data_IF_910597497989
#
_entry.id   IF_910597497989
#
_cell.length_a   1.000
_cell.length_b   1.000
_cell.length_c   1.000
_cell.angle_alpha   90.00
_cell.angle_beta   90.00
_cell.angle_gamma   90.00
#
_symmetry.space_group_name_H-M   'P 1'
#
loop_
_entity.id
_entity.type
_entity.pdbx_description
1 polymer ?
#
# COMPACT_ATOMS: atom_id res chain seq x y z
N UNK A 1 -4.36 -14.27 6.40
CA UNK A 1 -5.57 -13.53 6.65
C UNK A 1 -6.44 -14.18 7.92
N UNK A 2 -6.87 -13.13 8.66
CA UNK A 2 -8.40 -14.19 9.36
C UNK A 2 -9.32 -13.53 8.97
N UNK A 3 -10.69 -14.23 8.61
CA UNK A 3 -11.75 -14.00 8.45
C UNK A 3 -12.64 -13.22 9.41
N UNK A 4 -14.00 -12.48 9.29
CA UNK A 4 -14.70 -11.60 9.88
C UNK A 4 -15.52 -12.01 10.80
N UNK A 5 -15.63 -12.50 11.67
CA UNK A 5 -16.55 -13.58 12.21
C UNK A 5 -17.59 -13.05 12.96
N UNK A 6 -17.50 -11.83 13.42
CA UNK A 6 -17.95 -10.65 13.71
C UNK A 6 -19.13 -10.01 12.53
N UNK A 7 -19.15 -10.45 11.55
CA UNK A 7 -19.82 -10.25 10.39
C UNK A 7 -20.39 -11.56 9.41
N UNK A 8 -19.87 -12.87 9.96
CA UNK A 8 -20.45 -13.92 9.69
C UNK A 8 -19.72 -14.14 8.23
N UNK A 9 -18.62 -13.20 8.38
CA UNK A 9 -17.26 -14.26 6.90
C UNK A 9 -16.82 -14.78 7.71
N UNK A 10 -16.65 -16.20 8.00
CA UNK A 10 -15.82 -16.80 8.48
C UNK A 10 -15.13 -17.59 7.83
N UNK A 11 -13.94 -17.60 6.97
CA UNK A 11 -13.16 -18.53 6.34
C UNK A 11 -13.94 -19.69 5.97
N UNK A 12 -14.21 -20.20 4.88
CA UNK A 12 -14.48 -21.74 4.54
C UNK A 12 -13.39 -22.35 3.49
N UNK A 13 -12.90 -21.70 2.98
CA UNK A 13 -11.51 -22.42 1.95
C UNK A 13 -12.31 -22.43 0.31
N UNK A 14 -13.53 -22.40 0.66
CA UNK A 14 -14.37 -22.39 -0.45
C UNK A 14 -15.15 -21.22 -1.10
N UNK A 15 -16.23 -20.66 -0.84
CA UNK A 15 -17.11 -19.52 -0.50
C UNK A 15 -16.41 -18.14 -0.20
N UNK A 16 -15.93 -18.44 1.05
CA UNK A 16 -15.12 -17.39 1.78
C UNK A 16 -14.00 -17.54 2.13
N UNK A 17 -12.63 -17.00 1.61
CA UNK A 17 -11.26 -17.10 0.79
C UNK A 17 -10.62 -16.49 1.88
N UNK A 18 -9.41 -16.93 1.67
CA UNK A 18 -8.43 -15.62 2.32
C UNK A 18 -7.12 -15.54 1.02
N UNK A 19 -6.28 -14.48 0.83
CA UNK A 19 -5.02 -14.39 -0.21
C UNK A 19 -4.42 -15.97 -0.92
N UNK A 20 -4.59 -16.79 0.56
CA UNK A 20 -3.83 -18.20 -0.04
C UNK A 20 -4.60 -19.11 -0.63
N UNK A 21 -5.84 -19.00 -0.44
CA UNK A 21 -6.55 -19.82 -1.45
C UNK A 21 -7.23 -19.11 -2.43
N UNK A 22 -6.79 -17.65 -2.27
CA UNK A 22 -7.05 -16.85 -4.10
C UNK A 22 -5.63 -16.87 -4.90
N UNK A 23 -4.64 -17.25 -4.49
CA UNK A 23 -3.84 -17.80 -5.05
C UNK A 23 -3.48 -18.83 -6.26
N UNK A 24 -4.77 -20.08 -5.70
CA UNK A 24 -4.38 -21.29 -5.91
C UNK A 24 -6.07 -21.47 -6.84
N UNK A 25 -7.01 -20.88 -7.07
CA UNK A 25 -7.61 -21.15 -7.26
C UNK A 25 -7.38 -21.86 -8.68
N UNK A 26 -8.54 -22.95 -9.32
CA UNK A 26 -8.17 -23.22 -10.55
C UNK A 26 -9.15 -22.67 -11.63
N UNK A 27 -10.13 -22.08 -11.20
CA UNK A 27 -10.87 -21.32 -12.17
C UNK A 27 -11.39 -19.98 -11.42
N UNK A 28 -11.03 -19.24 -12.11
CA UNK A 28 -11.78 -17.42 -11.58
C UNK A 28 -13.08 -17.60 -11.80
N UNK A 29 -13.83 -17.28 -10.35
CA UNK A 29 -15.40 -17.10 -10.04
C UNK A 29 -16.00 -16.14 -10.97
N UNK A 30 -17.37 -16.38 -11.49
CA UNK A 30 -17.57 -15.10 -11.96
C UNK A 30 -18.08 -13.52 -11.44
N UNK A 31 -18.02 -13.84 -10.17
CA UNK A 31 -18.81 -12.62 -9.28
C UNK A 31 -17.81 -13.33 -7.85
N UNK A 32 -17.10 -11.91 -7.71
CA UNK A 32 -16.51 -11.72 -6.44
C UNK A 32 -16.73 -10.42 -5.53
N UNK A 33 -16.79 -10.60 -4.09
CA UNK A 33 -16.57 -9.55 -3.14
C UNK A 33 -15.39 -9.72 -2.64
N UNK A 34 -15.07 -8.45 -2.60
CA UNK A 34 -13.67 -8.45 -1.54
C UNK A 34 -13.40 -7.40 -1.24
N UNK A 35 -13.76 -7.38 0.56
CA UNK A 35 -13.72 -7.19 1.91
C UNK A 35 -12.05 -6.70 2.38
N UNK A 36 -12.17 -5.20 2.08
CA UNK A 36 -10.84 -4.31 2.61
C UNK A 36 -10.45 -3.79 1.05
N UNK A 37 -9.87 -2.56 1.24
CA UNK A 37 -9.36 -2.20 0.18
C UNK A 37 -7.86 -1.55 0.12
N UNK A 38 -7.02 -2.29 0.83
CA UNK A 38 -5.76 -1.48 1.07
C UNK A 38 -5.36 -2.75 -0.17
N UNK A 39 -3.63 -2.53 0.34
CA UNK A 39 -3.19 -2.91 -0.89
C UNK A 39 -3.58 -4.50 -1.91
N UNK A 40 -3.72 -5.50 -1.21
CA UNK A 40 -3.64 -6.90 -1.11
C UNK A 40 -5.51 -6.47 -1.84
N UNK A 41 -6.25 -6.31 -1.46
CA UNK A 41 -7.75 -6.12 -1.60
C UNK A 41 -7.94 -5.04 -3.30
N UNK A 42 -6.75 -4.36 -3.49
CA UNK A 42 -6.74 -3.63 -4.93
C UNK A 42 -5.82 -4.68 -5.73
N UNK A 43 -5.40 -5.07 -5.47
CA UNK A 43 -4.64 -6.06 -6.23
C UNK A 43 -5.04 -7.20 -6.86
N UNK A 44 -5.82 -7.78 -6.51
CA UNK A 44 -7.02 -9.21 -6.19
C UNK A 44 -7.87 -8.82 -7.10
N UNK A 45 -8.58 -7.03 -6.57
CA UNK A 45 -9.81 -6.62 -7.51
C UNK A 45 -8.75 -6.57 -9.08
N UNK A 46 -7.63 -6.29 -9.31
CA UNK A 46 -7.24 -5.80 -10.50
C UNK A 46 -7.12 -7.31 -11.22
N UNK A 47 -6.26 -7.98 -10.22
CA UNK A 47 -6.25 -9.88 -11.27
C UNK A 47 -7.50 -10.59 -11.96
N UNK A 48 -8.40 -9.96 -10.80
CA UNK A 48 -9.56 -11.72 -11.03
C UNK A 48 -10.59 -10.38 -11.50
N UNK A 49 -10.64 -9.06 -11.71
CA UNK A 49 -11.11 -8.66 -13.10
C UNK A 49 -10.66 -8.68 -14.68
N UNK A 50 -9.15 -8.92 -14.31
CA UNK A 50 -8.15 -8.90 -15.56
C UNK A 50 -8.23 -10.59 -16.24
N UNK A 51 -9.35 -11.41 -15.44
CA UNK A 51 -9.90 -12.79 -15.81
C UNK A 51 -10.94 -12.57 -16.19
N UNK A 52 -11.71 -11.56 -15.87
CA UNK A 52 -13.00 -11.58 -16.35
C UNK A 52 -14.08 -11.53 -15.45
N UNK A 53 -13.96 -12.05 -14.20
CA UNK A 53 -14.38 -11.84 -12.95
C UNK A 53 -15.41 -10.52 -12.26
N UNK A 54 -16.62 -10.29 -12.61
CA UNK A 54 -17.17 -8.98 -11.59
C UNK A 54 -16.69 -8.67 -10.46
N UNK A 55 -16.16 -7.76 -10.26
CA UNK A 55 -15.88 -7.86 -8.89
C UNK A 55 -16.65 -6.81 -8.23
N UNK A 56 -16.88 -6.81 -6.81
CA UNK A 56 -17.30 -5.94 -5.80
C UNK A 56 -16.20 -5.78 -4.74
N UNK A 57 -15.26 -4.69 -4.62
CA UNK A 57 -14.41 -4.11 -3.83
C UNK A 57 -15.32 -2.95 -2.58
N UNK A 58 -15.01 -3.75 -1.82
CA UNK A 58 -15.65 -3.23 -0.48
C UNK A 58 -14.86 -2.52 0.77
N UNK A 59 -15.05 -1.45 1.43
CA UNK A 59 -14.01 -0.53 2.43
C UNK A 59 -15.06 0.00 3.48
N UNK A 60 -14.76 -0.23 4.57
CA UNK A 60 -15.48 0.11 5.47
C UNK A 60 -14.77 1.79 5.88
N UNK A 61 -13.59 2.32 5.49
CA UNK A 61 -12.80 3.49 5.31
C UNK A 61 -13.76 4.47 4.17
N UNK A 62 -13.31 5.58 3.79
CA UNK A 62 -13.83 6.59 3.11
C UNK A 62 -13.31 6.62 2.06
N UNK A 63 -12.54 5.82 1.81
CA UNK A 63 -11.41 5.78 0.45
C UNK A 63 -10.58 4.52 0.34
N UNK A 64 -10.57 4.01 -1.12
CA UNK A 64 -9.50 2.92 -0.82
C UNK A 64 -7.85 3.00 -0.87
N UNK A 65 -7.09 2.39 -0.68
CA UNK A 65 -5.65 2.39 -0.52
C UNK A 65 -5.81 3.38 1.23
N UNK A 66 -6.39 2.98 2.35
CA UNK A 66 -6.37 4.01 2.98
C UNK A 66 -5.03 4.86 3.87
N UNK A 67 -3.75 3.86 3.78
CA UNK A 67 -2.56 4.17 4.02
C UNK A 67 -2.25 4.94 3.02
N UNK A 68 -2.34 4.89 2.10
CA UNK A 68 -1.92 5.92 0.89
C UNK A 68 -2.37 7.40 0.98
N UNK A 69 -1.41 8.15 0.26
CA UNK A 69 -2.31 9.77 -0.30
C UNK A 69 -3.64 9.60 -0.91
N UNK A 70 -4.24 10.25 -0.10
CA UNK A 70 -5.98 10.14 -1.02
C UNK A 70 -6.04 10.58 -2.07
N UNK A 71 -5.22 11.03 -2.66
CA UNK A 71 -4.99 11.86 -4.34
C UNK A 71 -5.13 10.48 -5.20
N UNK A 72 -4.03 9.56 -4.40
CA UNK A 72 -3.86 8.02 -5.04
C UNK A 72 -5.00 7.13 -5.20
N UNK A 73 -5.95 7.48 -3.81
CA UNK A 73 -6.72 6.67 -3.56
C UNK A 73 -7.77 7.06 -4.25
N UNK A 74 -8.21 8.21 -4.85
CA UNK A 74 -9.36 8.51 -5.73
C UNK A 74 -8.75 8.33 -7.26
N UNK A 75 -7.83 8.81 -7.60
CA UNK A 75 -6.99 8.40 -8.66
C UNK A 75 -7.48 6.66 -9.07
N UNK A 76 -6.93 5.67 -8.54
CA UNK A 76 -6.98 4.17 -8.60
C UNK A 76 -8.82 4.29 -8.62
N UNK A 77 -9.56 4.53 -7.65
CA UNK A 77 -10.55 4.58 -7.26
C UNK A 77 -11.76 4.96 -8.61
N UNK A 78 -10.95 5.99 -9.59
CA UNK A 78 -11.80 6.43 -10.91
C UNK A 78 -11.37 5.73 -12.08
N UNK A 79 -10.13 5.14 -12.23
CA UNK A 79 -9.71 3.73 -13.60
C UNK A 79 -10.04 2.24 -12.97
N UNK A 80 -10.06 2.31 -11.68
CA UNK A 80 -10.84 1.17 -11.33
C UNK A 80 -12.81 0.79 -11.72
N UNK A 81 -13.45 2.04 -11.27
CA UNK A 81 -14.35 2.13 -12.17
C UNK A 81 -14.76 2.53 -13.48
N UNK A 82 -13.90 2.90 -14.56
CA UNK A 82 -13.83 2.68 -16.01
C UNK A 82 -13.66 1.45 -16.21
N UNK A 83 -13.04 0.28 -15.54
CA UNK A 83 -12.77 -1.34 -15.65
C UNK A 83 -13.38 -1.55 -15.47
N UNK A 84 -14.61 -1.43 -14.83
CA UNK A 84 -16.00 -1.62 -14.34
C UNK A 84 -15.71 -2.38 -13.10
N UNK A 85 -15.04 -1.94 -12.22
CA UNK A 85 -14.89 -2.74 -10.84
C UNK A 85 -15.86 -1.20 -9.88
N UNK A 86 -16.92 -2.27 -9.66
CA UNK A 86 -17.65 -1.63 -8.57
C UNK A 86 -17.25 -1.70 -6.82
N UNK A 87 -16.58 -0.11 -6.62
CA UNK A 87 -16.15 0.39 -5.60
C UNK A 87 -17.10 0.94 -4.99
N UNK A 88 -16.43 0.19 -3.38
CA UNK A 88 -18.06 0.59 -2.80
C UNK A 88 -16.95 1.14 -0.88
N UNK A 89 -16.77 2.60 -0.90
CA UNK A 89 -16.18 3.04 -0.04
C UNK A 89 -16.83 3.64 1.23
N UNK A 90 -16.78 4.10 2.50
CA UNK A 90 -17.72 3.89 3.63
C UNK A 90 -19.09 3.13 3.70
N UNK A 91 -18.35 1.61 3.54
CA UNK A 91 -19.37 0.82 3.09
C UNK A 91 -19.37 -0.32 4.38
N UNK A 92 -20.70 -0.73 5.37
CA UNK A 92 -20.71 -1.30 6.07
C UNK A 92 -21.20 -2.84 5.68
N UNK A 93 -21.19 -3.87 5.97
CA UNK A 93 -21.38 -4.85 5.44
C UNK A 93 -22.09 -5.90 6.55
N UNK A 94 -23.26 -6.43 6.04
CA UNK A 94 -24.37 -6.77 7.31
C UNK A 94 -25.37 -7.97 6.81
N UNK A 95 -25.82 -8.46 7.43
CA UNK A 95 -26.65 -10.00 7.01
C UNK A 95 -26.18 -11.07 6.06
N UNK A 96 -25.66 -11.63 6.51
CA UNK A 96 -23.97 -12.18 5.55
C UNK A 96 -24.97 -13.66 5.82
N UNK A 97 -24.84 -13.97 5.05
CA UNK A 97 -25.59 -15.64 4.46
C UNK A 97 -24.58 -16.48 3.49
N UNK A 98 -23.65 -17.04 4.27
CA UNK A 98 -22.89 -18.28 3.32
C UNK A 98 -23.23 -19.46 3.25
N UNK A 99 -23.64 -19.73 2.09
CA UNK A 99 -24.23 -20.73 1.14
C UNK A 99 -23.29 -21.67 0.26
N UNK A 100 -23.71 -22.98 0.07
CA UNK A 100 -22.23 -23.86 -0.27
C UNK A 100 -21.92 -23.12 -1.72
N UNK A 101 -22.40 -22.62 -2.70
CA UNK A 101 -21.93 -22.16 -4.18
C UNK A 101 -22.11 -20.59 -4.09
N UNK A 102 -22.66 -19.62 -3.02
CA UNK A 102 -22.66 -18.65 -3.33
C UNK A 102 -22.72 -17.78 -1.94
N UNK A 103 -22.37 -16.60 -1.67
CA UNK A 103 -22.70 -15.57 -0.12
C UNK A 103 -23.23 -14.61 -0.64
N UNK A 104 -24.05 -14.08 -0.26
CA UNK A 104 -25.34 -13.21 0.00
C UNK A 104 -24.77 -12.20 1.08
N UNK A 105 -25.33 -10.45 1.02
CA UNK A 105 -24.76 -9.38 1.76
C UNK A 105 -25.63 -8.90 2.05
N UNK A 106 -25.67 -7.71 2.49
CA UNK A 106 -26.25 -6.19 2.57
C UNK A 106 -25.47 -5.63 2.84
N UNK A 107 -24.97 -4.12 2.04
CA UNK A 107 -23.88 -3.47 1.67
C UNK A 107 -24.89 -2.16 2.32
N UNK A 108 -24.26 -1.33 3.04
CA UNK A 108 -24.65 -0.03 3.89
C UNK A 108 -23.75 1.41 2.91
N UNK A 109 -24.04 1.89 2.02
CA UNK A 109 -23.29 2.60 2.00
C UNK A 109 -24.16 4.39 1.76
N UNK A 110 -23.77 5.35 3.05
CA UNK A 110 -23.75 6.30 3.71
C UNK A 110 -25.72 5.93 3.77
N UNK A 111 -26.14 5.17 4.39
CA UNK A 111 -27.34 4.57 4.78
C UNK A 111 -28.38 4.19 3.28
N UNK A 112 -28.06 3.71 2.66
CA UNK A 112 -28.30 3.30 1.14
C UNK A 112 -28.23 1.86 0.90
N UNK A 113 -29.23 0.90 1.43
CA UNK A 113 -28.13 -0.49 1.51
C UNK A 113 -28.71 -0.72 0.44
N UNK A 114 -28.04 -2.13 -0.16
CA UNK A 114 -27.99 -2.85 -1.13
C UNK A 114 -27.86 -4.62 -0.85
N UNK A 115 -28.44 -5.43 -1.18
CA UNK A 115 -28.24 -6.61 -1.20
C UNK A 115 -27.39 -7.18 -2.50
N UNK A 116 -26.14 -7.63 -1.94
CA UNK A 116 -25.07 -8.50 -3.16
C UNK A 116 -25.78 -10.38 -3.20
N UNK A 117 -25.06 -10.74 -3.98
CA UNK A 117 -24.38 -11.79 -4.25
C UNK A 117 -23.60 -12.33 -5.09
N UNK A 118 -22.64 -13.22 -4.24
CA UNK A 118 -21.46 -13.32 -4.86
C UNK A 118 -20.76 -15.19 -5.14
N UNK A 119 -20.48 -15.57 -5.75
CA UNK A 119 -19.97 -16.96 -5.80
C UNK A 119 -18.51 -16.66 -4.64
N UNK A 120 -18.00 -16.07 -4.45
CA UNK A 120 -17.02 -15.91 -3.93
C UNK A 120 -16.48 -14.25 -3.18
N UNK A 121 -16.27 -14.63 -1.75
CA UNK A 121 -15.87 -13.74 -0.72
C UNK A 121 -14.65 -13.46 -0.42
N UNK A 122 -13.57 -12.73 -1.21
CA UNK A 122 -12.29 -12.43 -0.75
C UNK A 122 -11.91 -11.50 0.34
N UNK A 123 -11.58 -12.03 1.68
CA UNK A 123 -11.51 -11.33 3.33
C UNK A 123 -10.00 -10.53 3.24
N UNK A 124 -9.68 -9.32 2.40
CA UNK A 124 -8.53 -8.96 2.86
C UNK A 124 -8.72 -7.77 3.65
N UNK A 125 -9.08 -7.82 4.46
CA UNK A 125 -8.77 -6.67 5.82
C UNK A 125 -7.96 -6.79 6.30
N UNK A 126 -6.62 -7.05 6.51
CA UNK A 126 -5.91 -7.12 7.03
C UNK A 126 -5.27 -8.39 7.29
N UNK A 127 -3.71 -7.96 8.48
CA UNK A 127 -2.96 -9.13 8.61
C UNK A 127 -2.71 -9.19 9.97
N UNK A 128 -2.44 -10.52 10.35
CA UNK A 128 -2.26 -10.33 12.27
C UNK A 128 -0.62 -11.47 12.10
N UNK A 129 -0.11 -10.87 12.77
CA UNK A 129 1.14 -11.97 13.13
C UNK A 129 0.97 -13.48 13.84
N UNK A 130 1.40 -13.72 13.01
CA UNK A 130 1.40 -15.45 13.82
C UNK A 130 2.49 -16.10 14.37
N UNK A 131 2.10 -16.55 16.39
CA UNK A 131 2.91 -16.56 17.16
C UNK A 131 2.75 -17.55 17.94
N UNK A 132 1.29 -17.82 17.29
CA UNK A 132 0.71 -19.39 17.89
C UNK A 132 1.57 -20.40 18.10
N UNK A 133 2.36 -21.23 19.23
CA UNK A 133 2.61 -22.90 18.93
C UNK A 133 4.26 -23.11 18.48
N UNK A 134 4.36 -21.56 18.85
CA UNK A 134 6.05 -21.32 18.93
C UNK A 134 6.40 -21.08 19.83
N UNK A 135 6.23 -21.61 20.98
CA UNK A 135 7.09 -21.45 22.56
C UNK A 135 6.84 -19.35 22.63
N UNK A 136 6.68 -18.58 22.31
CA UNK A 136 6.76 -17.31 22.57
C UNK A 136 6.15 -16.45 23.52
N UNK A 137 5.19 -16.89 24.40
CA UNK A 137 4.42 -17.01 25.26
C UNK A 137 5.12 -17.71 26.95
N UNK A 138 5.43 -18.79 26.68
CA UNK A 138 6.52 -19.57 27.53
C UNK A 138 8.00 -18.92 28.15
N UNK A 139 8.15 -18.53 26.81
CA UNK A 139 9.45 -17.52 26.75
C UNK A 139 9.69 -16.44 27.55
N UNK A 140 8.44 -15.88 27.99
CA UNK A 140 7.88 -14.65 28.36
C UNK A 140 8.42 -13.39 27.03
N UNK A 141 8.03 -13.64 25.98
CA UNK A 141 8.48 -12.60 24.93
C UNK A 141 7.56 -11.55 25.09
N UNK A 142 7.64 -9.81 25.13
CA UNK A 142 7.11 -9.41 24.69
C UNK A 142 6.29 -8.85 23.70
N UNK A 143 5.28 -8.43 23.71
CA UNK A 143 4.48 -8.09 22.39
C UNK A 143 4.07 -6.80 22.57
N UNK A 144 3.44 -6.02 21.58
CA UNK A 144 2.97 -5.07 21.70
C UNK A 144 1.59 -4.80 21.99
N UNK A 145 0.45 -3.82 21.63
CA UNK A 145 -0.69 -4.05 22.20
C UNK A 145 -1.82 -4.62 21.04
N UNK A 146 -0.89 -4.37 20.06
CA UNK A 146 -1.21 -5.44 18.13
C UNK A 146 -0.99 -6.85 18.42
N UNK A 147 0.07 -7.70 18.97
CA UNK A 147 0.42 -8.93 19.32
C UNK A 147 1.23 -8.47 18.32
N UNK A 148 2.09 -8.09 17.91
CA UNK A 148 3.31 -7.98 17.14
C UNK A 148 4.70 -8.47 18.42
N UNK A 149 5.57 -9.03 17.51
CA UNK A 149 6.70 -9.29 18.85
C UNK A 149 7.66 -7.52 19.02
N UNK A 150 7.87 -7.40 20.35
CA UNK A 150 8.29 -6.20 20.64
C UNK A 150 10.06 -6.23 20.21
N UNK A 151 10.56 -5.58 19.69
CA UNK A 151 12.31 -5.19 19.45
C UNK A 151 12.94 -3.87 19.05
N UNK A 152 13.80 -4.04 19.62
CA UNK A 152 14.74 -2.90 19.65
C UNK A 152 15.47 -2.58 18.09
N UNK A 153 16.37 -1.65 17.91
CA UNK A 153 17.06 -1.46 16.98
C UNK A 153 17.64 -2.60 16.56
N UNK A 154 18.51 -3.34 17.25
CA UNK A 154 19.58 -4.09 16.77
C UNK A 154 18.14 -5.84 16.40
N UNK A 155 16.64 -5.76 16.36
CA UNK A 155 15.84 -6.82 16.06
C UNK A 155 15.79 -7.52 17.29
N UNK A 156 16.88 -7.51 18.60
CA UNK A 156 16.30 -7.91 19.60
C UNK A 156 15.27 -8.01 20.27
N UNK A 157 14.69 -9.03 20.75
CA UNK A 157 13.12 -9.36 21.80
C UNK A 157 13.57 -8.41 23.04
N UNK A 158 12.81 -8.82 24.04
CA UNK A 158 12.57 -8.39 25.51
C UNK A 158 13.49 -9.90 26.35
N UNK A 159 13.58 -10.51 25.08
CA UNK A 159 14.63 -12.34 26.03
C UNK A 159 15.65 -12.23 24.88
N UNK A 160 17.44 -12.06 25.98
CA UNK A 160 18.59 -12.31 25.23
C UNK A 160 18.74 -13.02 24.49
N UNK A 161 19.34 -13.27 23.44
CA UNK A 161 19.48 -14.14 22.70
C UNK A 161 18.09 -14.41 21.25
N UNK A 162 16.96 -14.06 21.85
CA UNK A 162 15.88 -13.90 20.81
C UNK A 162 15.84 -12.88 20.05
N UNK A 163 15.79 -13.19 18.78
CA UNK A 163 15.53 -12.10 17.50
C UNK A 163 14.22 -12.33 16.44
N UNK A 164 13.71 -11.12 16.28
CA UNK A 164 12.89 -10.74 15.31
C UNK A 164 12.36 -10.18 14.07
N UNK A 165 12.07 -10.52 13.16
CA UNK A 165 12.39 -9.41 11.80
C UNK A 165 11.02 -9.57 11.18
N UNK A 166 10.53 -8.63 9.71
CA UNK A 166 9.87 -9.17 9.31
C UNK A 166 8.03 -8.65 9.79
N UNK A 167 7.20 -9.11 9.16
CA UNK A 167 5.79 -9.14 9.28
C UNK A 167 5.81 -9.24 11.40
N UNK A 168 6.23 -10.13 11.74
CA UNK A 168 5.77 -10.69 13.08
C UNK A 168 6.83 -9.90 14.17
N UNK A 169 7.35 -8.96 13.96
CA UNK A 169 7.65 -7.35 14.08
C UNK A 169 7.55 -6.42 14.08
N UNK A 170 6.13 -5.86 13.54
CA UNK A 170 5.20 -5.24 13.19
C UNK A 170 5.39 -4.41 11.89
N UNK A 171 4.77 -3.46 11.55
CA UNK A 171 4.23 -2.32 10.41
C UNK A 171 5.48 -1.85 10.05
N UNK A 172 5.54 -1.37 8.94
CA UNK A 172 4.81 -2.02 7.79
C UNK A 172 5.57 -3.43 6.94
N UNK A 173 4.21 -4.60 6.86
CA UNK A 173 4.41 -5.47 7.07
C UNK A 173 4.54 -5.68 5.20
N UNK A 174 6.03 -5.74 4.97
CA UNK A 174 6.79 -5.49 3.59
C UNK A 174 7.84 -6.07 3.27
N UNK A 175 8.07 -7.15 2.74
CA UNK A 175 9.02 -8.46 2.51
C UNK A 175 10.60 -7.44 2.52
N UNK A 176 10.57 -6.53 1.56
CA UNK A 176 11.76 -5.77 1.59
C UNK A 176 12.44 -4.50 3.24
N UNK A 177 11.05 -4.61 4.10
CA UNK A 177 11.17 -4.31 5.40
C UNK A 177 11.79 -5.59 5.72
N UNK A 178 11.30 -6.55 5.60
CA UNK A 178 11.95 -7.94 7.03
C UNK A 178 13.81 -8.20 5.62
N UNK A 179 13.55 -8.26 4.87
CA UNK A 179 15.07 -8.41 4.25
C UNK A 179 15.93 -7.25 4.85
N UNK A 180 15.47 -5.91 4.94
CA UNK A 180 16.51 -5.01 5.75
C UNK A 180 16.78 -5.33 6.89
N UNK A 181 15.96 -5.64 7.72
CA UNK A 181 16.18 -5.96 9.66
C UNK A 181 16.70 -7.41 9.06
N UNK A 182 16.77 -8.69 8.21
CA UNK A 182 17.32 -8.76 8.54
C UNK A 182 19.31 -8.91 7.98
N UNK A 183 19.09 -8.06 7.12
CA UNK A 183 20.72 -7.08 7.07
C UNK A 183 21.35 -6.53 7.95
N UNK A 184 20.56 -5.87 8.70
CA UNK A 184 20.78 -5.44 9.93
C UNK A 184 21.42 -5.98 11.21
N UNK A 185 20.29 -7.02 11.23
CA UNK A 185 20.51 -8.42 12.32
C UNK A 185 21.67 -8.75 12.50
N UNK A 186 22.16 -9.05 11.27
CA UNK A 186 23.49 -10.09 10.27
C UNK A 186 24.50 -9.30 10.66
N UNK A 187 24.30 -8.02 10.95
CA UNK A 187 25.66 -7.21 10.59
C UNK A 187 26.16 -6.31 12.25
N UNK A 188 24.49 -6.55 12.97
CA UNK A 188 25.00 -6.33 14.42
C UNK A 188 25.40 -7.53 15.09
N UNK A 189 25.18 -8.51 14.45
CA UNK A 189 25.49 -10.39 15.37
C UNK A 189 26.55 -10.57 14.51
N UNK A 190 27.41 -9.86 13.74
CA UNK A 190 28.72 -9.95 13.19
C UNK A 190 29.76 -9.35 14.00
N UNK A 191 29.66 -8.27 14.57
CA UNK A 191 30.03 -7.31 15.38
C UNK A 191 30.74 -6.05 14.41
N UNK A 192 29.76 -5.96 13.39
CA UNK A 192 30.57 -4.44 12.66
C UNK A 192 30.37 -3.63 13.25
N UNK A 193 31.27 -2.65 13.26
CA UNK A 193 31.74 -1.23 14.33
C UNK A 193 30.53 0.04 13.91
N UNK A 194 30.06 0.00 12.44
CA UNK A 194 29.14 1.09 12.07
C UNK A 194 28.00 -0.19 11.59
N UNK A 195 26.89 -0.37 11.84
CA UNK A 195 25.51 -0.98 11.60
C UNK A 195 24.77 0.96 11.73
N UNK A 196 24.01 0.37 10.31
CA UNK A 196 22.64 1.46 10.00
C UNK A 196 21.48 1.19 9.85
N UNK A 197 20.89 1.38 11.65
CA UNK A 197 19.61 1.14 11.58
C UNK A 197 18.62 0.85 10.32
N UNK A 198 17.68 0.21 10.75
CA UNK A 198 16.81 0.34 9.68
C UNK A 198 16.01 1.75 9.61
N UNK A 199 15.86 2.55 8.62
CA UNK A 199 14.86 3.69 8.63
C UNK A 199 13.46 3.38 8.08
N UNK A 200 12.88 3.45 8.82
CA UNK A 200 10.70 2.75 8.92
C UNK A 200 10.38 4.15 8.44
N UNK A 201 11.17 5.72 8.63
CA UNK A 201 10.04 6.36 7.78
C UNK A 201 10.53 6.74 5.85
N UNK A 202 11.83 5.76 5.63
CA UNK A 202 12.21 5.73 4.26
C UNK A 202 11.93 4.70 3.52
N UNK A 203 10.22 3.84 4.17
CA UNK A 203 10.09 2.25 3.31
C UNK A 203 9.42 2.67 1.94
N UNK A 204 9.41 2.22 1.11
CA UNK A 204 8.38 2.49 0.20
C UNK A 204 7.45 1.30 0.19
N UNK A 205 6.29 2.05 0.16
CA UNK A 205 4.90 1.65 -0.21
C UNK A 205 4.66 0.78 -1.75
N UNK A 206 4.26 -0.24 -1.88
CA UNK A 206 3.85 -0.32 -3.76
C UNK A 206 2.54 -1.62 -3.69
N UNK A 207 1.71 -1.14 -4.84
CA UNK A 207 0.39 -1.54 -4.63
C UNK A 207 0.57 -2.10 -6.36
N UNK A 208 0.55 -3.35 -6.74
CA UNK A 208 0.96 -3.66 -7.78
C UNK A 208 -0.57 -3.95 -8.81
N UNK A 209 -1.35 -3.27 -8.75
CA UNK A 209 -2.26 -3.34 -9.49
C UNK A 209 -2.19 -2.17 -11.06
N UNK A 210 -3.24 -2.38 -11.60
CA UNK A 210 -3.16 -1.40 -13.07
C UNK A 210 -4.58 -0.19 -12.88
N UNK A 211 -3.85 1.28 -12.89
CA UNK A 211 -2.30 0.98 -12.68
C UNK A 211 -1.53 1.44 -11.19
N UNK A 212 -0.12 1.25 -11.20
CA UNK A 212 0.27 0.92 -10.05
C UNK A 212 0.62 2.43 -9.06
N UNK A 213 0.51 1.45 -7.86
CA UNK A 213 0.68 3.08 -6.50
C UNK A 213 1.66 2.36 -6.07
N UNK A 214 2.72 3.60 -5.67
CA UNK A 214 3.46 3.45 -4.77
C UNK A 214 3.99 5.21 -4.10
N UNK A 215 4.29 5.05 -3.00
CA UNK A 215 4.81 5.99 -2.11
C UNK A 215 5.87 6.14 -1.14
N UNK A 216 6.49 6.95 -0.91
CA UNK A 216 7.10 6.53 0.38
C UNK A 216 7.14 8.29 1.45
N UNK A 217 7.77 7.99 2.74
CA UNK A 217 7.78 9.40 3.42
C UNK A 217 6.17 9.48 4.04
N UNK A 218 5.67 10.61 3.94
CA UNK A 218 4.99 11.28 4.95
C UNK A 218 3.58 11.82 3.56
N UNK A 219 1.95 11.34 3.50
CA UNK A 219 0.73 11.41 2.92
C UNK A 219 0.59 13.14 3.67
N UNK A 220 0.42 13.94 2.38
CA UNK A 220 -0.56 15.01 2.94
C UNK A 220 -1.21 15.58 3.98
N UNK A 221 -1.91 14.56 4.21
CA UNK A 221 -2.70 14.77 5.76
C UNK A 221 -2.11 14.44 6.78
N UNK A 222 -1.10 13.77 6.53
CA UNK A 222 0.05 13.32 7.90
C UNK A 222 0.91 14.86 8.16
N UNK A 223 1.64 15.18 6.94
CA UNK A 223 1.84 16.65 7.24
C UNK A 223 1.25 17.85 7.86
N UNK A 224 0.48 18.06 7.12
CA UNK A 224 -0.76 18.72 7.66
C UNK A 224 -1.32 18.65 9.62
N UNK A 225 -1.44 17.01 10.01
CA UNK A 225 -1.66 16.61 11.19
C UNK A 225 -0.57 17.00 12.14
N UNK A 226 0.64 16.97 11.38
CA UNK A 226 1.89 17.48 12.11
C UNK A 226 2.17 19.15 12.42
N UNK A 227 1.47 19.91 11.15
CA UNK A 227 1.70 21.56 11.17
C UNK A 227 2.80 21.83 10.70
N UNK A 228 2.95 20.59 9.83
CA UNK A 228 4.91 21.33 9.03
C UNK A 228 4.34 22.16 7.84
N UNK A 229 4.82 23.17 7.56
CA UNK A 229 4.78 24.38 6.12
C UNK A 229 5.17 23.65 5.24
N UNK A 230 4.37 22.92 4.28
CA UNK A 230 5.11 22.37 2.95
C UNK A 230 4.33 23.10 1.41
N UNK A 231 4.92 22.62 0.46
CA UNK A 231 4.59 22.71 -0.40
C UNK A 231 4.10 21.58 -1.43
N UNK A 232 3.51 21.61 -2.37
CA UNK A 232 2.82 20.57 -2.84
C UNK A 232 3.22 20.63 -4.58
N UNK A 233 4.23 19.76 -5.01
CA UNK A 233 4.33 19.40 -6.71
C UNK A 233 3.64 18.19 -7.34
N UNK A 234 2.89 18.82 -8.43
CA UNK A 234 1.88 17.46 -9.29
C UNK A 234 2.17 17.80 -10.59
N UNK A 235 2.68 17.01 -11.10
CA UNK A 235 2.38 16.67 -12.59
C UNK A 235 1.61 15.26 -13.21
N UNK A 236 0.77 15.46 -14.19
CA UNK A 236 -0.05 14.70 -14.49
C UNK A 236 0.82 13.84 -15.79
N UNK A 237 0.89 12.15 -15.68
CA UNK A 237 1.48 11.36 -16.25
C UNK A 237 0.97 11.63 -18.26
N UNK A 238 -0.11 12.04 -18.27
CA UNK A 238 -1.02 13.11 -19.62
C UNK A 238 -0.53 14.08 -19.97
N UNK A 239 0.43 14.43 -19.66
CA UNK A 239 1.28 15.66 -19.81
C UNK A 239 3.05 15.09 -20.39
N UNK A 240 3.17 13.82 -20.36
CA UNK A 240 4.52 13.30 -20.17
C UNK A 240 4.11 12.63 -21.53
N UNK A 241 5.30 13.12 -22.52
CA UNK A 241 5.39 12.56 -24.22
C UNK A 241 6.18 10.79 -23.78
N UNK A 242 6.73 10.75 -22.54
CA UNK A 242 6.92 9.27 -22.81
C UNK A 242 5.45 8.43 -22.53
N UNK A 243 4.68 9.01 -21.63
CA UNK A 243 3.09 8.39 -21.16
C UNK A 243 2.41 8.25 -22.48
N UNK A 244 2.56 9.33 -22.94
CA UNK A 244 1.70 9.45 -24.45
C UNK A 244 2.27 8.25 -25.61
N UNK A 245 3.23 8.19 -25.74
CA UNK A 245 3.68 7.27 -26.45
C UNK A 245 3.60 5.69 -26.11
N UNK A 246 3.43 5.46 -25.17
CA UNK A 246 3.27 4.28 -24.47
C UNK A 246 1.67 3.72 -24.68
N UNK A 247 0.73 4.91 -24.29
CA UNK A 247 -0.63 4.60 -24.34
C UNK A 247 -1.22 4.61 -22.97
N UNK A 248 -0.20 5.14 -21.96
CA UNK A 248 -0.22 4.70 -20.28
C UNK A 248 -0.69 6.14 -19.80
N UNK A 249 -1.19 7.33 -20.04
CA UNK A 249 -1.08 8.13 -19.39
C UNK A 249 -2.02 8.34 -17.69
N UNK A 250 -2.67 7.25 -17.63
CA UNK A 250 -3.11 7.67 -16.24
C UNK A 250 -2.28 8.00 -14.99
N UNK A 251 -2.94 8.80 -14.21
CA UNK A 251 -2.37 8.71 -12.67
C UNK A 251 -1.47 10.15 -12.76
N UNK A 252 -0.63 10.65 -11.87
CA UNK A 252 0.65 11.13 -11.66
C UNK A 252 1.47 11.09 -10.70
N UNK A 253 2.51 11.60 -10.56
CA UNK A 253 3.51 12.10 -9.66
C UNK A 253 3.04 13.30 -8.87
N UNK A 254 3.15 13.05 -7.19
CA UNK A 254 3.08 13.87 -6.18
C UNK A 254 4.12 13.78 -5.53
N UNK A 255 4.63 15.39 -5.19
CA UNK A 255 6.14 15.68 -4.19
C UNK A 255 5.19 16.51 -3.01
N UNK A 256 5.98 16.41 -1.66
CA UNK A 256 5.48 17.27 -0.90
C UNK A 256 6.63 17.22 -0.29
N UNK A 257 7.01 18.57 -0.54
CA UNK A 257 8.34 19.12 0.23
C UNK A 257 8.16 20.33 1.25
N UNK A 258 9.41 19.87 2.41
CA UNK A 258 8.99 21.39 3.59
C UNK A 258 9.42 22.58 2.61
N UNK A 259 8.60 23.50 3.23
CA UNK A 259 8.70 24.92 2.99
C UNK A 259 10.10 25.98 2.77
N UNK A 260 10.52 25.55 3.81
CA UNK A 260 11.89 26.01 4.26
C UNK A 260 12.82 25.27 3.55
N UNK A 261 13.03 24.73 3.74
CA UNK A 261 14.42 24.02 3.67
C UNK A 261 14.71 22.68 2.72
N UNK A 262 13.53 22.47 1.62
CA UNK A 262 12.99 21.99 0.59
C UNK A 262 13.32 20.33 1.06
N UNK A 263 13.83 19.65 1.87
CA UNK A 263 13.29 18.75 2.25
C UNK A 263 12.09 17.63 1.58
N UNK A 264 12.62 16.52 1.28
CA UNK A 264 11.43 15.78 0.76
C UNK A 264 10.60 14.75 1.99
N UNK A 265 9.54 15.33 2.15
CA UNK A 265 8.20 14.70 3.11
C UNK A 265 8.17 14.13 2.88
N UNK A 266 7.44 14.08 1.68
CA UNK A 266 7.09 12.41 1.21
C UNK A 266 6.94 12.57 -0.23
N UNK A 267 6.33 12.07 -0.92
CA UNK A 267 6.40 11.16 -2.61
C UNK A 267 5.58 10.26 -3.21
N UNK A 268 4.32 10.22 -3.83
CA UNK A 268 3.10 9.36 -4.13
C UNK A 268 2.50 9.51 -5.50
N UNK A 269 3.19 8.47 -6.42
CA UNK A 269 3.22 8.09 -7.47
C UNK A 269 1.93 7.34 -7.45
N UNK A 270 1.11 7.42 -8.70
CA UNK A 270 0.55 6.71 -9.66
C UNK A 270 0.05 6.91 -10.97
N UNK A 271 0.62 5.57 -11.42
CA UNK A 271 0.40 5.51 -12.96
C UNK A 271 1.59 4.00 -13.75
N UNK A 272 1.44 4.05 -14.77
CA UNK A 272 2.89 3.31 -15.12
C UNK A 272 3.96 3.37 -14.49
N UNK A 273 4.76 1.62 -14.04
CA UNK A 273 5.88 2.24 -13.01
C UNK A 273 6.20 2.41 -11.64
N UNK A 274 5.13 3.09 -11.21
CA UNK A 274 5.03 3.75 -10.23
C UNK A 274 5.83 3.16 -9.08
N UNK A 275 6.23 1.83 -8.99
CA UNK A 275 6.68 0.98 -8.17
C UNK A 275 8.18 1.08 -8.36
N UNK A 276 8.75 1.11 -9.65
CA UNK A 276 10.63 1.82 -10.20
C UNK A 276 10.61 3.33 -10.15
N UNK A 277 9.56 3.89 -10.34
CA UNK A 277 10.15 5.52 -10.26
C UNK A 277 10.12 5.81 -8.97
N UNK A 278 9.44 5.20 -7.64
CA UNK A 278 9.50 5.82 -6.38
C UNK A 278 10.92 5.89 -6.32
N UNK A 279 11.75 4.90 -6.31
CA UNK A 279 12.82 4.74 -5.87
C UNK A 279 13.86 6.11 -5.85
N UNK A 280 13.87 6.82 -7.04
CA UNK A 280 14.55 7.56 -7.51
C UNK A 280 14.50 8.99 -5.88
N UNK A 281 13.05 8.82 -5.50
CA UNK A 281 12.70 9.79 -4.57
C UNK A 281 13.05 8.66 -2.98
N UNK A 282 13.05 8.02 -2.80
CA UNK A 282 13.96 6.91 -2.02
C UNK A 282 14.86 7.55 -1.71
N UNK A 283 16.15 7.45 -2.61
CA UNK A 283 17.31 7.50 -2.30
C UNK A 283 17.60 8.79 -2.34
N UNK A 284 17.14 9.72 -2.70
CA UNK A 284 16.91 11.26 -2.79
C UNK A 284 16.74 11.39 -0.58
N UNK A 285 15.73 11.13 -0.47
CA UNK A 285 15.40 11.07 0.92
C UNK A 285 16.30 10.39 1.75
N UNK A 286 17.16 9.05 1.29
CA UNK A 286 18.00 8.30 2.57
C UNK A 286 19.64 8.86 2.76
N UNK A 287 19.59 9.96 1.34
CA UNK A 287 20.88 10.77 1.92
C UNK A 287 20.57 12.27 2.17
N UNK A 288 19.06 12.32 2.75
CA UNK A 288 18.92 14.10 2.66
C UNK A 288 18.76 15.06 1.90
N UNK A 289 18.66 14.42 0.65
CA UNK A 289 18.65 15.22 -0.45
C UNK A 289 17.25 16.49 -0.19
N UNK A 290 17.58 17.37 -0.69
CA UNK A 290 16.40 18.65 -1.27
C UNK A 290 16.05 18.60 -2.14
N UNK A 291 14.36 19.32 -2.62
CA UNK A 291 14.41 18.98 -3.89
C UNK A 291 15.16 19.77 -5.24
N UNK A 292 15.77 20.74 -4.50
CA UNK A 292 16.60 21.61 -5.38
C UNK A 292 17.49 20.34 -5.94
N UNK A 293 18.03 19.78 -5.23
CA UNK A 293 19.21 18.28 -5.58
C UNK A 293 19.12 17.87 -6.35
N UNK A 294 17.35 16.77 -6.39
CA UNK A 294 16.95 16.52 -7.49
C UNK A 294 16.48 17.28 -8.71
N UNK A 295 16.06 18.39 -8.71
CA UNK A 295 16.01 18.98 -10.12
C UNK A 295 17.16 19.79 -10.56
N UNK A 296 18.11 19.00 -10.16
CA UNK A 296 19.81 19.22 -10.74
C UNK A 296 20.04 18.36 -11.77
N UNK A 297 19.53 17.30 -11.28
CA UNK A 297 19.59 15.83 -12.34
C UNK A 297 19.13 16.18 -13.43
N UNK A 298 19.64 15.41 -14.47
CA UNK A 298 19.41 15.58 -16.19
C UNK A 298 18.68 13.88 -16.18
N UNK A 299 17.39 14.45 -16.17
CA UNK A 299 16.41 13.46 -16.54
C UNK A 299 16.63 13.28 -18.20
N UNK A 300 16.86 11.67 -18.85
CA UNK A 300 16.53 11.19 -20.09
C UNK A 300 15.43 11.85 -20.63
N UNK A 301 15.56 12.03 -22.12
CA UNK A 301 14.15 12.34 -22.69
C UNK A 301 13.95 11.14 -23.86
N UNK A 302 12.92 10.67 -24.02
CA UNK A 302 11.76 10.72 -23.43
C UNK A 302 11.59 9.56 -22.06
N UNK A 303 11.46 9.92 -21.37
CA UNK A 303 10.75 8.56 -19.72
C UNK A 303 10.05 8.90 -19.17
N UNK A 304 9.49 8.31 -18.55
CA UNK A 304 8.65 8.14 -17.04
C UNK A 304 9.36 9.01 -16.48
N UNK A 305 10.66 8.80 -15.99
CA UNK A 305 11.47 9.61 -14.56
C UNK A 305 11.45 11.01 -14.89
N UNK A 306 10.99 11.74 -16.09
CA UNK A 306 10.57 13.19 -16.74
C UNK A 306 9.35 13.80 -15.68
N UNK A 307 8.57 12.76 -15.04
CA UNK A 307 7.38 13.07 -14.36
C UNK A 307 7.64 13.35 -12.96
N UNK A 308 8.67 12.45 -12.68
CA UNK A 308 9.36 12.89 -11.16
C UNK A 308 10.07 14.50 -11.09
N UNK A 309 10.93 14.54 -12.40
CA UNK A 309 11.81 15.99 -12.25
C UNK A 309 10.71 17.23 -12.66
N UNK A 310 9.30 16.68 -13.36
CA UNK A 310 8.59 17.78 -13.97
C UNK A 310 7.59 18.02 -12.02
N UNK A 311 7.40 17.11 -11.71
CA UNK A 311 6.68 17.23 -10.08
C UNK A 311 7.86 18.05 -8.91
N UNK A 312 8.94 17.56 -9.03
CA UNK A 312 9.99 18.72 -8.30
C UNK A 312 9.67 19.90 -8.61
N UNK A 313 10.09 19.91 -9.99
CA UNK A 313 10.07 21.67 -10.93
C UNK A 313 8.77 22.17 -10.09
N UNK A 314 7.57 21.42 -10.29
CA UNK A 314 6.31 22.05 -9.87
C UNK A 314 6.08 22.55 -8.17
N UNK A 315 6.76 21.80 -7.68
CA UNK A 315 7.16 21.84 -5.96
C UNK A 315 8.31 23.45 -5.80
N UNK A 316 8.64 23.69 -7.13
CA UNK A 316 9.79 24.86 -6.94
C UNK A 316 8.88 25.99 -7.21
N UNK A 317 7.64 25.69 -8.12
CA UNK A 317 7.13 27.03 -9.17
C UNK A 317 7.97 27.01 -10.25
N UNK A 318 8.23 26.00 -10.40
CA UNK A 318 9.72 26.37 -12.03
C UNK A 318 8.60 25.02 -12.92
N UNK A 319 8.08 24.82 -12.86
CA UNK A 319 7.32 23.88 -14.51
C UNK A 319 7.92 24.35 -15.38
N UNK A 320 8.00 23.68 -16.30
CA UNK A 320 8.64 23.87 -17.63
C UNK A 320 7.35 23.27 -18.87
N UNK A 321 6.66 22.36 -18.90
CA UNK A 321 5.90 21.78 -19.09
C UNK A 321 4.73 21.41 -18.43
N UNK A 322 3.81 22.42 -18.56
CA UNK A 322 2.36 22.51 -17.88
C UNK A 322 1.15 22.19 -19.00
#
# INVERSE_FOLDING_TARGET
MKGLPQVGLELNKTTVISSDEALILEKAPRTMAIIGAGAVGCEFADVFTAFGTQVTLIEVLPGILPLEDADCGTELTRSFKKRKINVLSGAKVSNVKVGKSSVTMSVDVGGTKQDIEVETVLVAAGRAPVIEDIGIKELGVQLTDRGFIKINEKMETSVKGIYAIGDVAGAPMLAHKGMREGVVFAEYLAGKQHVHPVNYGNIPNATYCHPEVASIGMTEAQVKEKKIDYKVGKFPFMASGRARTSGETEGFVKVIRDAKYGEILGAHIIGAHATELIHELAVARENEFTVEEVALAIHAHPTLSEAVDQAVLDSLGMVLDA
#
